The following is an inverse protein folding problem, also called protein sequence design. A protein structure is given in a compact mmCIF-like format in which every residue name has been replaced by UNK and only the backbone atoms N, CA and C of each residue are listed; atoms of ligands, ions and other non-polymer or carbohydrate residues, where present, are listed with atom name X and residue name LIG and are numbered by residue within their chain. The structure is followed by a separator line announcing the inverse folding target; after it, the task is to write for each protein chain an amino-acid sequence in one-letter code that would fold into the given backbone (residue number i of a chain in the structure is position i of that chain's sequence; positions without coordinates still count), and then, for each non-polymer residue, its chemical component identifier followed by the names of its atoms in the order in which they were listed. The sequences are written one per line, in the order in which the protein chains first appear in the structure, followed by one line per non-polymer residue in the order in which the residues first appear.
data_IF_182345280893
#
_entry.id   IF_182345280893
#
_cell.length_a   1.000
_cell.length_b   1.000
_cell.length_c   1.000
_cell.angle_alpha   90.00
_cell.angle_beta   90.00
_cell.angle_gamma   90.00
#
_symmetry.space_group_name_H-M   'P 1'
#
loop_
_entity.id
_entity.type
_entity.pdbx_description
1 polymer ?
#
# COMPACT_ATOMS: atom_id res chain seq x y z
N UNK A 1 -29.66 13.27 1.33
CA UNK A 1 -27.94 12.53 0.38
C UNK A 1 -26.69 13.84 1.09
N UNK A 2 -25.80 13.19 1.57
CA UNK A 2 -24.69 13.66 1.96
C UNK A 2 -24.02 12.88 1.12
N UNK A 3 -23.25 14.50 0.46
CA UNK A 3 -22.26 13.88 -0.15
C UNK A 3 -20.95 14.03 0.69
N UNK A 4 -20.57 12.85 0.88
CA UNK A 4 -18.89 12.97 1.73
C UNK A 4 -17.88 13.52 0.89
N UNK A 5 -17.72 14.79 1.41
CA UNK A 5 -16.26 15.60 0.95
C UNK A 5 -15.88 14.41 0.42
N UNK A 6 -14.48 14.54 -0.49
CA UNK A 6 -13.29 14.04 -0.72
C UNK A 6 -12.71 14.58 0.31
N UNK A 7 -12.27 13.91 1.65
CA UNK A 7 -11.54 14.31 2.63
C UNK A 7 -9.80 14.87 1.30
N UNK A 8 -9.57 16.54 1.34
CA UNK A 8 -8.45 17.09 1.29
C UNK A 8 -7.53 16.69 2.28
N UNK A 9 -6.35 15.92 2.25
CA UNK A 9 -5.83 15.75 2.85
C UNK A 9 -4.81 16.78 2.87
N UNK A 10 -4.12 17.76 3.55
CA UNK A 10 -3.66 18.54 3.76
C UNK A 10 -1.87 18.03 3.23
N UNK A 11 -0.91 19.13 2.82
CA UNK A 11 0.25 18.19 1.99
C UNK A 11 0.93 17.83 3.13
N UNK A 12 0.67 18.38 4.72
CA UNK A 12 1.39 18.82 5.90
C UNK A 12 1.05 17.59 6.01
N UNK A 13 -0.22 16.92 6.46
CA UNK A 13 -0.56 15.60 7.24
C UNK A 13 -0.37 14.27 6.16
N UNK A 14 -0.14 14.67 4.94
CA UNK A 14 0.43 13.54 4.09
C UNK A 14 1.97 13.03 4.10
N UNK A 15 2.45 14.10 4.52
CA UNK A 15 3.93 14.20 4.15
C UNK A 15 4.22 13.32 5.91
N UNK A 16 3.60 13.79 6.99
CA UNK A 16 3.95 13.16 8.12
C UNK A 16 3.34 11.67 8.15
N UNK A 17 2.20 11.44 7.45
CA UNK A 17 1.64 9.54 7.20
C UNK A 17 3.26 9.33 6.50
N UNK A 18 3.57 10.33 5.18
CA UNK A 18 4.51 8.75 4.90
C UNK A 18 5.67 9.03 5.93
N UNK A 19 6.49 9.77 6.49
CA UNK A 19 7.43 9.25 7.62
C UNK A 19 7.35 8.33 8.47
N UNK A 20 5.98 8.06 8.80
CA UNK A 20 5.40 7.09 9.84
C UNK A 20 5.52 5.94 8.98
N UNK A 21 5.06 5.61 7.89
CA UNK A 21 5.35 4.67 7.12
C UNK A 21 6.52 4.23 6.49
N UNK A 22 7.32 5.48 5.77
CA UNK A 22 8.93 4.88 5.78
C UNK A 22 9.58 4.14 6.95
N UNK A 23 9.50 4.40 8.22
CA UNK A 23 9.63 3.89 9.34
C UNK A 23 9.73 2.66 8.93
N UNK A 24 8.19 2.22 9.68
CA UNK A 24 7.41 1.02 9.43
C UNK A 24 7.94 -0.02 7.67
N UNK A 25 8.10 0.79 6.89
CA UNK A 25 8.37 -0.46 5.77
C UNK A 25 10.05 -0.53 6.26
N UNK A 26 10.84 0.29 6.42
CA UNK A 26 12.20 0.24 6.82
C UNK A 26 12.56 -1.04 8.12
N UNK A 27 11.54 -1.18 8.66
CA UNK A 27 11.83 -1.54 9.97
C UNK A 27 11.42 -3.86 9.38
N UNK A 28 10.28 -3.37 9.02
CA UNK A 28 9.62 -4.50 8.34
C UNK A 28 9.90 -5.11 7.03
N UNK A 29 10.43 -4.44 5.96
CA UNK A 29 10.69 -4.71 4.72
C UNK A 29 11.76 -4.54 4.35
N UNK A 30 12.88 -4.18 5.47
CA UNK A 30 14.18 -3.82 4.57
C UNK A 30 14.50 -4.82 3.73
N UNK A 31 14.73 -5.74 4.08
CA UNK A 31 15.64 -7.14 3.42
C UNK A 31 14.65 -7.69 1.94
N UNK A 32 13.61 -7.25 1.93
CA UNK A 32 12.74 -7.13 1.12
C UNK A 32 13.13 -6.12 -0.23
N UNK A 33 13.47 -5.34 0.48
CA UNK A 33 14.25 -3.86 -0.42
C UNK A 33 14.99 -4.11 -1.14
N UNK A 34 15.94 -5.00 -0.29
CA UNK A 34 17.15 -5.16 -0.36
C UNK A 34 17.67 -6.38 -1.55
N UNK A 35 16.94 -6.84 -1.56
CA UNK A 35 16.80 -7.99 -2.53
C UNK A 35 16.26 -7.76 -3.81
N UNK A 36 15.21 -6.66 -3.70
CA UNK A 36 14.82 -5.90 -4.82
C UNK A 36 15.60 -4.81 -5.71
N UNK A 37 16.31 -4.00 -4.72
CA UNK A 37 17.22 -3.30 -5.81
C UNK A 37 18.33 -4.19 -5.96
N UNK A 38 18.59 -5.14 -5.84
CA UNK A 38 20.12 -5.90 -6.35
C UNK A 38 19.25 -7.01 -7.07
N UNK A 39 17.99 -6.59 -8.05
CA UNK A 39 17.39 -7.60 -9.37
C UNK A 39 17.88 -6.63 -10.23
N UNK A 40 18.42 -7.20 -11.29
CA UNK A 40 18.65 -6.33 -12.64
C UNK A 40 17.62 -5.50 -13.21
N UNK A 41 16.76 -5.63 -13.27
CA UNK A 41 15.38 -5.61 -13.90
C UNK A 41 14.76 -4.42 -13.88
N UNK A 42 15.40 -2.78 -13.79
CA UNK A 42 14.68 -1.44 -13.75
C UNK A 42 13.30 -0.73 -14.35
N UNK A 43 12.81 -2.09 -15.08
CA UNK A 43 11.41 -1.16 -15.72
C UNK A 43 10.53 -1.77 -15.09
N UNK A 44 10.16 -3.37 -14.25
CA UNK A 44 9.21 -4.00 -13.42
C UNK A 44 8.84 -3.85 -12.63
N UNK A 45 7.47 -3.77 -12.38
CA UNK A 45 6.98 -3.84 -11.60
C UNK A 45 7.47 -4.64 -10.16
N UNK A 46 7.34 -4.17 -8.83
CA UNK A 46 8.17 -4.87 -7.51
C UNK A 46 6.60 -4.68 -6.72
N UNK A 47 6.10 -5.85 -6.34
CA UNK A 47 4.80 -5.84 -5.48
C UNK A 47 5.49 -6.07 -4.01
N UNK A 48 5.49 -5.48 -2.99
CA UNK A 48 5.71 -5.24 -1.65
C UNK A 48 4.17 -5.56 -0.85
N UNK A 49 4.06 -7.34 -0.24
CA UNK A 49 3.35 -7.56 0.47
C UNK A 49 3.22 -6.92 1.88
N UNK A 50 2.18 -6.09 2.16
CA UNK A 50 2.06 -5.70 3.36
C UNK A 50 0.89 -6.38 4.20
N UNK A 51 0.83 -7.18 5.03
CA UNK A 51 -0.15 -7.60 6.14
C UNK A 51 -1.34 -6.58 6.62
N UNK A 52 -2.30 -5.74 6.16
CA UNK A 52 -3.08 -5.25 7.23
C UNK A 52 -3.25 -5.07 8.44
N UNK A 53 -3.06 -7.01 8.29
CA UNK A 53 -3.30 -7.52 10.53
C UNK A 53 -2.01 -6.82 11.19
N UNK A 54 -0.79 -7.03 10.77
CA UNK A 54 0.33 -6.30 11.16
C UNK A 54 0.30 -5.13 11.17
N UNK A 55 -0.13 -4.32 9.99
CA UNK A 55 -0.33 -2.70 10.01
C UNK A 55 -1.43 -2.05 11.04
N UNK A 56 -2.08 -2.87 11.46
CA UNK A 56 -3.30 -2.79 12.54
C UNK A 56 -3.03 -2.69 13.65
N UNK A 57 -1.85 -3.55 14.33
CA UNK A 57 -1.40 -4.06 15.71
C UNK A 57 -0.44 -3.20 15.89
N UNK A 58 0.75 -2.29 14.31
CA UNK A 58 1.37 -1.71 14.88
C UNK A 58 0.77 -0.02 14.75
N UNK A 59 -0.17 0.67 13.93
CA UNK A 59 -0.31 1.72 14.34
C UNK A 59 -2.05 1.90 13.82
N UNK A 60 -2.56 2.19 14.93
CA UNK A 60 -4.13 2.11 14.78
C UNK A 60 -4.98 3.63 14.01
N UNK A 61 -3.56 4.78 13.58
CA UNK A 61 -4.16 5.85 12.96
C UNK A 61 -4.22 5.36 11.40
N UNK A 62 -3.04 4.96 11.01
CA UNK A 62 -2.93 4.47 10.16
C UNK A 62 -4.11 3.49 9.28
N UNK A 63 -4.41 2.82 10.28
CA UNK A 63 -5.55 1.65 9.81
C UNK A 63 -6.28 2.26 9.64
N UNK A 64 -6.78 2.96 10.35
CA UNK A 64 -7.97 3.67 10.07
C UNK A 64 -8.19 4.27 8.94
N UNK A 65 -7.11 5.69 8.53
CA UNK A 65 -6.69 5.96 7.59
C UNK A 65 -6.59 4.62 6.15
N UNK A 66 -6.11 3.60 6.50
CA UNK A 66 -5.68 2.50 5.08
C UNK A 66 -7.67 1.96 4.80
N UNK A 67 -8.77 2.10 5.24
CA UNK A 67 -9.86 1.37 5.68
C UNK A 67 -11.00 3.02 5.00
N UNK A 68 -10.47 4.06 5.27
CA UNK A 68 -11.62 4.79 4.63
C UNK A 68 -10.84 5.78 3.58
N UNK A 69 -9.99 5.67 3.50
CA UNK A 69 -8.80 6.61 2.26
C UNK A 69 -7.52 5.86 1.97
N UNK A 70 -8.31 4.40 1.69
CA UNK A 70 -7.44 4.06 0.74
C UNK A 70 -6.55 4.55 -0.34
N UNK A 71 -7.37 5.22 -1.41
CA UNK A 71 -6.57 5.82 -2.65
C UNK A 71 -5.21 6.58 -1.68
N UNK A 72 -5.87 8.03 -1.51
CA UNK A 72 -4.67 8.76 -0.33
C UNK A 72 -3.59 7.81 0.27
N UNK A 73 -3.69 6.46 1.09
CA UNK A 73 -3.01 5.99 2.06
C UNK A 73 -2.12 4.97 0.72
N UNK A 74 -2.81 4.38 0.06
CA UNK A 74 -1.63 3.42 -0.65
C UNK A 74 -0.85 4.06 -1.42
N UNK A 75 -1.03 5.98 -2.13
CA UNK A 75 -0.26 6.66 -2.54
C UNK A 75 0.85 7.00 -1.48
N UNK A 76 0.76 7.04 -0.12
CA UNK A 76 1.51 7.65 0.61
C UNK A 76 2.44 6.39 0.94
N UNK A 77 2.18 5.35 1.00
CA UNK A 77 2.70 4.37 0.84
C UNK A 77 3.44 3.60 -0.29
N UNK A 78 3.54 4.17 -1.51
CA UNK A 78 4.35 3.96 -2.34
C UNK A 78 5.41 5.16 -2.62
N UNK A 79 5.03 6.02 -1.87
CA UNK A 79 6.22 7.50 -1.72
C UNK A 79 6.92 6.78 -0.46
N UNK A 80 6.87 6.43 0.48
CA UNK A 80 7.05 5.92 1.24
C UNK A 80 8.19 4.83 1.28
N UNK A 81 7.84 3.77 0.18
CA UNK A 81 8.55 2.70 -0.13
C UNK A 81 10.26 3.27 -1.11
N UNK A 82 9.42 4.28 -1.91
CA UNK A 82 10.34 4.70 -2.59
C UNK A 82 11.99 5.39 -1.79
N UNK A 83 11.30 6.67 -0.83
CA UNK A 83 12.29 7.23 0.22
C UNK A 83 13.16 6.37 0.76
N UNK A 84 12.45 5.05 1.28
CA UNK A 84 13.05 3.77 2.24
C UNK A 84 14.37 2.87 1.21
N UNK A 85 13.18 2.76 0.16
CA UNK A 85 14.37 2.39 -0.92
C UNK A 85 15.76 3.16 -1.49
N UNK A 86 15.81 4.51 -1.40
CA UNK A 86 16.24 5.22 -1.74
C UNK A 86 17.43 5.51 -0.22
N UNK A 87 16.90 5.75 0.28
CA UNK A 87 17.71 5.98 1.88
C UNK A 87 18.86 4.30 2.18
N UNK A 88 18.28 3.54 1.96
CA UNK A 88 18.83 1.96 1.95
C UNK A 88 20.07 1.87 0.64
N UNK A 89 19.78 2.02 -0.65
CA UNK A 89 20.48 2.37 -1.80
C UNK A 89 22.10 2.98 -1.24
N UNK A 90 21.13 4.07 -0.52
CA UNK A 90 23.02 5.55 -0.04
C UNK A 90 23.89 4.86 0.58
N UNK A 91 22.84 4.21 1.90
CA UNK A 91 24.15 3.32 2.97
C UNK A 91 24.16 2.21 2.50
N UNK A 92 23.65 1.35 1.51
CA UNK A 92 24.43 0.12 1.28
C UNK A 92 25.52 -0.25 1.31
N UNK A 93 26.37 -0.79 1.44
CA UNK A 93 27.91 -1.09 1.14
C UNK A 93 28.10 -1.50 -0.93
N UNK A 94 27.18 -2.34 -0.73
CA UNK A 94 27.47 -2.75 -2.39
C UNK A 94 26.35 -2.15 -3.55
N UNK A 95 26.27 -0.76 -3.02
CA UNK A 95 25.60 0.01 -4.32
C UNK A 95 25.61 -0.01 -5.73
N UNK A 96 26.70 -0.61 -5.99
CA UNK A 96 27.07 -0.91 -6.97
C UNK A 96 26.68 -1.59 -7.91
N UNK A 97 26.05 -2.77 -7.19
CA UNK A 97 25.67 -4.38 -7.87
C UNK A 97 24.26 -3.83 -7.46
N UNK A 98 23.36 -2.53 -6.86
CA UNK A 98 21.83 -2.15 -6.50
C UNK A 98 21.62 -1.17 -8.28
N UNK A 99 20.32 -1.59 -8.72
CA UNK A 99 19.67 -0.66 -9.09
C UNK A 99 18.70 0.02 -9.10
N UNK A 100 18.39 1.07 -9.05
CA UNK A 100 17.35 2.32 -8.39
C UNK A 100 15.85 2.01 -9.23
N UNK A 101 14.78 1.42 -8.10
CA UNK A 101 13.35 0.92 -8.59
C UNK A 101 12.57 1.59 -8.97
N UNK A 102 12.29 2.24 -9.90
CA UNK A 102 11.20 3.27 -9.51
C UNK A 102 9.91 2.48 -9.39
N UNK A 103 9.17 1.67 -9.70
CA UNK A 103 8.01 0.93 -9.88
C UNK A 103 8.13 0.07 -8.70
N UNK A 104 7.71 0.79 -7.37
CA UNK A 104 7.38 0.08 -6.33
C UNK A 104 5.96 0.10 -5.96
N UNK A 105 5.63 -0.74 -6.01
CA UNK A 105 4.12 -0.73 -5.10
C UNK A 105 3.82 -1.47 -3.81
N UNK A 106 3.31 -0.65 -3.18
CA UNK A 106 2.39 -1.68 -2.13
C UNK A 106 0.85 -2.03 -2.63
N UNK A 107 0.97 -3.69 -2.05
CA UNK A 107 -0.27 -4.65 -1.88
C UNK A 107 -0.51 -4.78 -0.53
N UNK A 108 -1.59 -4.27 -0.17
CA UNK A 108 -1.71 -4.73 1.12
C UNK A 108 -2.90 -5.71 1.40
N UNK A 109 -2.45 -6.69 1.75
CA UNK A 109 -3.35 -8.37 1.71
C UNK A 109 -3.93 -8.64 3.85
N UNK A 110 -4.60 -9.36 3.32
CA UNK A 110 -5.19 -10.10 5.29
C UNK A 110 -6.01 -8.20 5.55
N UNK A 111 -7.11 -7.61 4.90
CA UNK A 111 -7.62 -7.34 5.45
C UNK A 111 -9.12 -8.43 5.99
N UNK A 112 -9.62 -7.39 7.27
CA UNK A 112 -10.72 -8.27 7.82
C UNK A 112 -11.82 -8.24 6.91
N UNK A 113 -12.35 -9.94 6.64
CA UNK A 113 -13.83 -10.00 6.04
C UNK A 113 -14.69 -9.14 5.86
N UNK A 114 -15.23 -8.45 5.38
CA UNK A 114 -16.62 -7.42 5.42
C UNK A 114 -17.90 -8.71 5.76
N UNK A 115 -18.25 -9.06 6.42
CA UNK A 115 -19.31 -10.38 6.71
C UNK A 115 -20.50 -9.84 6.28
N UNK A 116 -20.78 -8.67 5.94
CA UNK A 116 -22.18 -8.12 5.04
C UNK A 116 -21.62 -8.24 3.72
N UNK A 117 -21.05 -8.78 3.13
CA UNK A 117 -19.88 -9.21 1.74
C UNK A 117 -20.29 -10.31 1.20
N UNK A 118 -21.66 -10.51 1.09
CA UNK A 118 -21.91 -11.98 0.68
C UNK A 118 -22.34 -11.99 -0.62
N UNK A 119 -22.50 -13.23 -1.37
CA UNK A 119 -22.85 -13.05 -2.90
C UNK A 119 -23.80 -12.62 -3.15
N UNK A 120 -24.92 -12.40 -2.21
CA UNK A 120 -26.41 -11.32 -2.02
C UNK A 120 -26.33 -10.39 -2.18
N UNK A 121 -25.31 -9.70 -0.94
CA UNK A 121 -25.18 -8.48 -0.55
C UNK A 121 -24.18 -7.58 -1.22
N UNK A 122 -24.48 -6.79 -2.48
CA UNK A 122 -23.91 -5.83 -3.14
C UNK A 122 -23.21 -4.88 -2.37
N UNK A 123 -21.95 -4.09 -2.41
CA UNK A 123 -21.97 -2.70 -1.84
C UNK A 123 -22.96 -1.58 -2.46
N UNK A 124 -23.13 -1.19 -1.11
CA UNK A 124 -24.18 0.02 -1.12
C UNK A 124 -23.50 1.40 -1.41
N UNK A 125 -24.12 2.41 -1.79
CA UNK A 125 -23.64 3.79 -2.26
C UNK A 125 -22.75 4.23 -0.98
N UNK A 126 -23.11 3.51 0.24
CA UNK A 126 -22.59 3.76 1.73
C UNK A 126 -20.98 3.71 1.74
N UNK A 127 -21.02 2.56 0.53
CA UNK A 127 -19.49 1.91 0.74
C UNK A 127 -18.35 2.85 0.10
N UNK A 128 -18.63 3.54 -0.76
CA UNK A 128 -17.86 4.34 -1.99
C UNK A 128 -16.84 5.07 -0.90
N UNK A 129 -15.27 4.74 -1.63
CA UNK A 129 -14.34 5.49 -1.26
C UNK A 129 -13.86 4.39 0.13
N UNK A 130 -14.60 3.10 0.33
CA UNK A 130 -13.84 2.44 1.67
C UNK A 130 -12.68 1.43 0.86
N UNK A 131 -12.08 0.72 1.54
CA UNK A 131 -11.25 -0.39 1.44
C UNK A 131 -12.15 -1.78 1.98
N UNK A 132 -11.97 -2.08 0.71
CA UNK A 132 -13.20 -3.64 0.93
C UNK A 132 -12.50 -5.10 0.72
N UNK A 133 -12.68 -6.01 1.43
CA UNK A 133 -12.26 -7.25 1.18
C UNK A 133 -13.20 -7.97 0.45
N UNK A 134 -13.60 -8.53 -1.06
CA UNK A 134 -14.78 -9.08 -1.18
C UNK A 134 -14.06 -10.28 -1.59
N UNK A 135 -14.88 -11.22 -1.20
CA UNK A 135 -15.26 -13.10 -1.64
C UNK A 135 -16.11 -13.41 -3.00
N UNK A 136 -15.53 -13.52 -3.95
CA UNK A 136 -16.26 -14.07 -4.87
C UNK A 136 -15.76 -14.97 -6.24
N UNK A 137 -16.50 -15.76 -6.37
CA UNK A 137 -15.99 -16.66 -7.42
C UNK A 137 -16.01 -15.74 -8.97
N UNK A 138 -15.03 -15.79 -9.70
CA UNK A 138 -14.93 -15.26 -10.67
C UNK A 138 -15.64 -16.50 -12.13
N UNK A 139 -16.38 -15.80 -12.90
CA UNK A 139 -17.28 -16.38 -13.89
C UNK A 139 -16.56 -15.71 -15.45
N UNK A 140 -15.88 -15.13 -15.25
CA UNK A 140 -15.44 -14.52 -16.70
C UNK A 140 -14.20 -13.52 -15.79
N UNK A 141 -13.31 -13.82 -16.96
CA UNK A 141 -12.16 -13.05 -17.42
C UNK A 141 -11.90 -12.44 -18.28
N UNK A 142 -11.74 -11.39 -18.83
CA UNK A 142 -11.17 -10.61 -19.93
C UNK A 142 -9.64 -10.51 -19.81
N UNK A 143 -8.81 -10.84 -21.44
CA UNK A 143 -7.29 -10.88 -21.48
C UNK A 143 -6.84 -9.16 -21.25
N UNK A 144 -5.69 -8.92 -20.28
CA UNK A 144 -5.64 -7.83 -20.59
C UNK A 144 -5.07 -7.25 -22.38
N UNK A 145 -5.06 -6.32 -22.66
CA UNK A 145 -4.70 -5.99 -23.73
C UNK A 145 -3.44 -4.83 -24.39
#
# INVERSE_FOLDING_TARGET
MSARVGVEFSSEETEEHTVILQSYVTEQHRDDLIDILLQEDDGTHFPIIIDAMTLFESNMDLSDLVLNNPVHTLSAFNAALRRAAMAIYRDHPQKEEMTTKINLHARVTGLPVCPELIRETLPKNSDIGRFLSVSATSSKCMISK
#
